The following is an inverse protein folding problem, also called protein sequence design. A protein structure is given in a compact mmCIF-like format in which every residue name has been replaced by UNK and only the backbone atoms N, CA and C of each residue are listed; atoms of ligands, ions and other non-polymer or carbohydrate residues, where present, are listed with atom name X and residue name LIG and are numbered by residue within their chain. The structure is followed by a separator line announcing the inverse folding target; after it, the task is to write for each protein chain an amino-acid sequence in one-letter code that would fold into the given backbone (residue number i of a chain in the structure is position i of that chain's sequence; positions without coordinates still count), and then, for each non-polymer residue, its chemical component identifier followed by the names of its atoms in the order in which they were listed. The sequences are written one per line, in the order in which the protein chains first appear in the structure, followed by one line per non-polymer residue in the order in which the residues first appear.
data_IF_856827936855
#
_entry.id   IF_856827936855
#
_cell.length_a   1.000
_cell.length_b   1.000
_cell.length_c   1.000
_cell.angle_alpha   90.00
_cell.angle_beta   90.00
_cell.angle_gamma   90.00
#
_symmetry.space_group_name_H-M   'P 1'
#
loop_
_entity.id
_entity.type
_entity.pdbx_description
1 polymer ?
#
# COMPACT_ATOMS: atom_id res chain seq x y z
N UNK A 1 0.02 61.53 -13.77
CA UNK A 1 -1.69 61.78 -13.30
C UNK A 1 -1.83 61.96 -11.78
N UNK A 2 -2.35 63.35 -11.40
CA UNK A 2 -2.95 63.00 -10.21
C UNK A 2 -3.77 62.61 -10.20
N UNK A 3 -3.51 61.48 -8.74
CA UNK A 3 -4.36 60.58 -8.18
C UNK A 3 -5.33 61.61 -7.61
N UNK A 4 -6.75 60.99 -8.78
CA UNK A 4 -8.22 62.06 -8.41
C UNK A 4 -8.65 61.61 -7.20
N UNK A 5 -8.30 60.06 -6.46
CA UNK A 5 -9.06 59.81 -5.77
C UNK A 5 -8.66 60.20 -4.31
N UNK A 6 -7.20 60.84 -4.64
CA UNK A 6 -7.04 61.08 -3.10
C UNK A 6 -7.52 62.17 -2.85
N UNK A 7 -7.73 63.70 -3.77
CA UNK A 7 -8.32 64.65 -3.72
C UNK A 7 -9.55 64.89 -3.56
N UNK A 8 -10.48 64.05 -3.99
CA UNK A 8 -12.00 63.49 -4.12
C UNK A 8 -12.26 63.79 -2.27
N UNK A 9 -11.26 62.30 -1.88
CA UNK A 9 -11.54 61.93 -0.44
C UNK A 9 -11.16 63.09 0.75
N UNK A 10 -10.03 64.05 0.05
CA UNK A 10 -9.74 65.22 0.78
C UNK A 10 -10.83 66.15 0.90
N UNK A 11 -11.48 66.32 -0.41
CA UNK A 11 -12.61 67.16 -0.13
C UNK A 11 -13.61 66.73 0.09
N UNK A 12 -14.43 65.64 0.48
CA UNK A 12 -15.31 64.67 0.83
C UNK A 12 -15.27 65.06 2.64
N UNK A 13 -14.13 64.81 2.82
CA UNK A 13 -13.88 64.63 4.34
C UNK A 13 -13.51 66.31 4.73
N UNK A 14 -13.31 67.00 4.38
CA UNK A 14 -13.78 68.55 4.38
C UNK A 14 -15.06 69.19 4.17
N UNK A 15 -15.65 68.95 3.41
CA UNK A 15 -17.13 68.91 3.54
C UNK A 15 -17.86 68.31 4.51
N UNK A 16 -17.50 67.21 4.65
CA UNK A 16 -18.27 66.18 6.10
C UNK A 16 -17.92 67.01 7.24
N UNK A 17 -16.59 67.25 7.38
CA UNK A 17 -16.46 68.04 8.72
C UNK A 17 -16.88 69.47 8.77
N UNK A 18 -17.35 70.17 7.84
CA UNK A 18 -18.29 71.31 7.68
C UNK A 18 -19.71 71.18 7.77
N UNK A 19 -20.05 69.80 7.34
CA UNK A 19 -22.09 69.28 7.90
C UNK A 19 -21.51 68.94 9.24
N UNK A 20 -20.60 68.16 10.10
CA UNK A 20 -20.50 67.73 11.54
C UNK A 20 -20.45 69.04 12.31
N UNK A 21 -19.86 69.87 11.82
CA UNK A 21 -19.97 71.95 12.88
C UNK A 21 -21.42 72.47 12.88
N UNK A 22 -22.24 72.14 11.61
CA UNK A 22 -22.93 72.53 11.60
C UNK A 22 -23.96 71.98 12.89
N UNK A 23 -24.06 70.14 12.26
CA UNK A 23 -24.92 69.38 13.52
C UNK A 23 -24.18 70.20 15.08
N UNK A 24 -23.33 70.17 15.33
CA UNK A 24 -22.96 70.45 16.76
C UNK A 24 -23.57 72.23 17.06
N UNK A 25 -23.31 72.79 15.82
CA UNK A 25 -24.06 74.01 16.66
C UNK A 25 -25.20 74.03 16.28
N UNK A 26 -26.07 73.11 16.05
CA UNK A 26 -27.68 73.07 16.09
C UNK A 26 -28.48 73.64 14.31
N UNK A 27 -27.26 73.79 13.55
CA UNK A 27 -27.99 74.27 12.37
C UNK A 27 -28.83 73.42 11.73
N UNK A 28 -30.13 74.02 10.88
CA UNK A 28 -30.72 73.31 10.24
C UNK A 28 -29.94 72.91 9.12
N UNK A 29 -30.06 71.33 8.48
CA UNK A 29 -29.06 70.44 7.42
C UNK A 29 -29.60 71.14 6.13
N UNK A 30 -28.93 71.59 5.48
CA UNK A 30 -30.27 71.39 3.47
C UNK A 30 -29.70 69.83 3.29
N UNK A 31 -30.51 70.17 2.19
CA UNK A 31 -29.94 68.86 1.44
C UNK A 31 -28.99 68.25 0.89
N UNK A 32 -28.06 69.36 0.52
CA UNK A 32 -26.46 69.21 0.29
C UNK A 32 -25.66 68.25 1.26
N UNK A 33 -26.25 69.13 2.71
CA UNK A 33 -25.52 68.63 3.49
C UNK A 33 -25.53 67.06 3.83
N UNK A 34 -27.37 66.40 3.90
CA UNK A 34 -27.21 65.42 3.77
C UNK A 34 -27.03 64.24 2.98
N UNK A 35 -26.57 64.61 1.56
CA UNK A 35 -25.87 64.36 0.49
C UNK A 35 -25.02 63.76 0.95
N UNK A 36 -23.82 64.98 1.04
CA UNK A 36 -22.32 64.75 2.20
C UNK A 36 -22.40 63.45 2.85
N UNK A 37 -23.68 63.08 3.79
CA UNK A 37 -23.23 63.04 4.80
C UNK A 37 -23.52 61.01 4.33
N UNK A 38 -24.37 61.28 3.67
CA UNK A 38 -24.76 59.42 2.35
C UNK A 38 -23.48 59.61 1.97
N UNK A 39 -22.78 60.52 1.22
CA UNK A 39 -21.33 60.16 0.25
C UNK A 39 -20.52 59.44 1.20
N UNK A 40 -20.26 59.88 2.25
CA UNK A 40 -19.14 59.87 3.98
C UNK A 40 -19.56 58.43 3.80
N UNK A 41 -20.76 57.60 4.19
CA UNK A 41 -20.91 56.62 4.55
C UNK A 41 -20.25 55.29 3.68
N UNK A 42 -20.92 55.80 2.45
CA UNK A 42 -20.49 55.22 1.30
C UNK A 42 -19.31 54.82 1.08
N UNK A 43 -18.31 56.22 0.96
CA UNK A 43 -16.83 56.26 1.20
C UNK A 43 -16.50 55.45 2.14
N UNK A 44 -16.83 55.06 3.47
CA UNK A 44 -16.24 54.52 4.42
C UNK A 44 -16.17 53.21 4.07
N UNK A 45 -18.08 52.99 3.70
CA UNK A 45 -18.35 51.07 3.23
C UNK A 45 -17.67 51.09 2.14
N UNK A 46 -16.90 51.26 1.23
CA UNK A 46 -16.34 51.10 0.02
C UNK A 46 -14.77 51.25 0.59
N UNK A 47 -14.21 51.69 1.49
CA UNK A 47 -13.05 51.38 2.15
C UNK A 47 -12.48 50.20 2.91
N UNK A 48 -13.90 49.79 3.73
CA UNK A 48 -14.27 48.42 4.15
C UNK A 48 -14.14 47.37 3.49
N UNK A 49 -14.53 47.61 2.37
CA UNK A 49 -15.20 46.77 1.17
C UNK A 49 -13.60 46.00 0.76
N UNK A 50 -13.06 47.22 0.78
CA UNK A 50 -11.67 47.00 -0.21
C UNK A 50 -10.23 46.31 0.59
N UNK A 51 -10.38 46.72 1.78
CA UNK A 51 -9.79 45.96 3.30
C UNK A 51 -9.94 44.75 3.24
N UNK A 52 -10.88 44.09 3.17
CA UNK A 52 -11.90 42.57 2.79
C UNK A 52 -11.35 42.14 1.84
N UNK A 53 -11.62 42.89 0.51
CA UNK A 53 -11.06 42.46 -0.92
C UNK A 53 -9.35 41.85 -0.79
N UNK A 54 -8.51 43.06 -0.07
CA UNK A 54 -7.43 42.39 -0.18
C UNK A 54 -6.67 41.51 1.14
N UNK A 55 -7.41 41.52 1.77
CA UNK A 55 -7.33 40.39 3.25
C UNK A 55 -7.73 39.05 2.77
N UNK A 56 -8.63 38.87 1.68
CA UNK A 56 -9.44 37.37 0.95
C UNK A 56 -8.25 37.07 -0.41
N UNK A 57 -8.09 38.28 -1.22
CA UNK A 57 -6.47 37.86 -2.40
C UNK A 57 -5.13 36.92 -1.28
N UNK A 58 -5.08 37.71 -0.57
CA UNK A 58 -3.93 37.32 0.73
C UNK A 58 -4.06 35.72 1.39
N UNK A 59 -5.26 35.76 1.73
CA UNK A 59 -5.96 34.57 1.90
C UNK A 59 -5.81 33.57 0.47
N UNK A 60 -6.53 34.01 -0.07
CA UNK A 60 -6.69 33.20 -1.59
C UNK A 60 -5.21 32.43 -2.09
N UNK A 61 -4.09 33.71 -1.71
CA UNK A 61 -2.78 32.92 -2.41
C UNK A 61 -1.85 32.11 -0.97
N UNK A 62 -2.11 32.60 0.02
CA UNK A 62 -1.90 31.28 0.74
C UNK A 62 -2.36 29.81 0.56
N UNK A 63 -3.63 30.13 0.32
CA UNK A 63 -4.15 28.66 0.28
C UNK A 63 -4.00 27.97 -1.33
N UNK A 64 -3.70 29.09 -2.03
CA UNK A 64 -2.83 27.79 -3.73
C UNK A 64 -1.70 27.61 -3.51
N UNK A 65 -0.73 28.37 -2.52
CA UNK A 65 0.42 27.83 -2.50
C UNK A 65 0.54 26.47 -1.24
N UNK A 66 -0.40 26.69 -0.43
CA UNK A 66 -0.47 25.01 0.51
C UNK A 66 -1.18 24.12 -0.77
N UNK A 67 -1.92 24.33 -1.08
CA UNK A 67 -2.33 23.50 -2.42
C UNK A 67 -1.60 22.69 -3.42
N UNK A 68 -0.27 23.91 -4.33
CA UNK A 68 0.62 23.33 -4.90
C UNK A 68 1.79 22.27 -3.85
N UNK A 69 1.62 22.88 -2.39
CA UNK A 69 2.77 22.05 -1.57
C UNK A 69 2.00 20.83 -1.49
N UNK A 70 0.89 20.81 -0.87
CA UNK A 70 -0.23 19.30 -1.09
C UNK A 70 0.44 18.69 -2.36
N UNK A 71 0.24 19.27 -3.27
CA UNK A 71 -0.11 18.22 -4.93
C UNK A 71 1.12 17.96 -5.10
N UNK A 72 2.82 18.67 -4.21
CA UNK A 72 3.52 17.84 -4.97
C UNK A 72 3.94 16.62 -3.39
N UNK A 73 3.47 16.84 -2.55
CA UNK A 73 3.92 15.85 -1.30
C UNK A 73 2.58 14.54 -1.89
N UNK A 74 1.39 14.75 -2.45
CA UNK A 74 0.80 13.21 -3.10
C UNK A 74 1.55 12.81 -4.67
N UNK A 75 1.83 13.76 -4.77
CA UNK A 75 3.02 13.03 -6.17
C UNK A 75 4.26 12.04 -5.89
N UNK A 76 5.11 12.88 -4.58
CA UNK A 76 6.47 11.80 -3.95
C UNK A 76 5.81 10.70 -3.73
N UNK A 77 4.86 10.80 -2.69
CA UNK A 77 4.14 9.95 -1.95
C UNK A 77 3.61 8.52 -3.32
N UNK A 78 2.99 8.91 -4.12
CA UNK A 78 2.37 8.57 -5.07
C UNK A 78 3.76 7.53 -5.90
N UNK A 79 4.41 8.26 -6.31
CA UNK A 79 6.11 7.77 -7.07
C UNK A 79 6.74 6.72 -5.74
N UNK A 80 6.88 7.30 -4.57
CA UNK A 80 7.53 6.58 -3.86
C UNK A 80 6.66 5.11 -3.38
N UNK A 81 5.04 5.06 -3.21
CA UNK A 81 4.72 3.97 -2.88
C UNK A 81 4.83 3.15 -4.61
N UNK A 82 4.37 3.82 -5.71
CA UNK A 82 4.63 2.71 -7.25
C UNK A 82 5.61 1.82 -6.80
N UNK A 83 7.15 2.43 -6.64
CA UNK A 83 8.32 2.05 -6.61
C UNK A 83 8.37 0.84 -5.47
N UNK A 84 7.71 1.19 -4.49
CA UNK A 84 7.83 -0.02 -3.10
C UNK A 84 6.97 -1.15 -3.67
N UNK A 85 5.66 -1.16 -4.36
CA UNK A 85 5.09 -2.04 -5.11
C UNK A 85 5.80 -3.00 -5.81
N UNK A 86 6.51 -1.99 -6.96
CA UNK A 86 7.08 -2.34 -7.80
C UNK A 86 8.29 -3.65 -6.95
N UNK A 87 9.41 -3.28 -6.26
CA UNK A 87 9.81 -4.11 -5.60
C UNK A 87 9.40 -5.47 -4.97
N UNK A 88 8.31 -5.22 -4.22
CA UNK A 88 7.59 -6.17 -3.53
C UNK A 88 7.51 -7.19 -4.43
N UNK A 89 6.83 -6.72 -5.56
CA UNK A 89 6.18 -8.19 -6.61
C UNK A 89 7.50 -8.48 -7.49
N UNK A 90 8.73 -7.65 -7.53
CA UNK A 90 9.58 -8.69 -7.99
C UNK A 90 10.34 -9.17 -7.04
N UNK A 91 10.13 -8.97 -5.79
CA UNK A 91 10.57 -10.15 -4.53
C UNK A 91 9.56 -11.31 -3.90
N UNK A 92 8.33 -11.15 -4.72
CA UNK A 92 7.02 -12.21 -4.82
C UNK A 92 7.32 -13.05 -6.19
N UNK A 93 7.64 -12.68 -7.16
CA UNK A 93 8.20 -13.47 -8.29
C UNK A 93 9.35 -13.89 -8.38
N UNK A 94 10.16 -13.36 -7.82
CA UNK A 94 11.55 -14.33 -7.26
C UNK A 94 11.40 -15.40 -5.86
N UNK A 95 10.88 -14.79 -4.89
CA UNK A 95 10.61 -16.07 -4.26
C UNK A 95 9.63 -17.07 -5.01
N UNK A 96 8.66 -17.00 -5.46
CA UNK A 96 7.81 -17.90 -6.46
C UNK A 96 8.59 -18.79 -7.08
N UNK A 97 10.03 -18.20 -8.04
CA UNK A 97 10.15 -19.30 -8.70
C UNK A 97 11.68 -19.85 -8.06
N UNK A 98 12.19 -19.45 -6.95
CA UNK A 98 12.81 -20.04 -5.60
C UNK A 98 12.41 -21.21 -5.02
N UNK A 99 11.20 -21.07 -5.10
CA UNK A 99 9.92 -21.86 -4.40
C UNK A 99 9.64 -23.69 -5.44
N UNK A 100 9.37 -23.03 -6.65
CA UNK A 100 8.65 -24.26 -7.76
C UNK A 100 10.49 -24.70 -7.92
N UNK A 101 11.56 -23.92 -7.87
CA UNK A 101 12.63 -24.49 -8.38
C UNK A 101 12.79 -25.91 -7.29
N UNK A 102 12.98 -25.46 -5.50
CA UNK A 102 12.84 -26.31 -4.95
C UNK A 102 11.83 -27.60 -4.53
N UNK A 103 11.00 -27.84 -5.13
CA UNK A 103 9.49 -28.28 -5.12
C UNK A 103 9.83 -28.98 -6.34
N UNK A 104 10.67 -28.80 -7.71
CA UNK A 104 10.83 -29.38 -8.39
C UNK A 104 11.95 -30.49 -8.15
N UNK A 105 13.22 -29.94 -7.21
CA UNK A 105 14.50 -30.75 -6.75
C UNK A 105 13.72 -31.55 -5.81
N UNK A 106 13.30 -31.54 -5.26
CA UNK A 106 12.25 -32.17 -3.83
C UNK A 106 11.33 -33.20 -4.66
N UNK A 107 11.03 -33.24 -5.29
CA UNK A 107 9.90 -34.33 -6.68
C UNK A 107 10.71 -35.21 -7.04
N UNK A 108 12.05 -34.83 -7.71
CA UNK A 108 13.29 -35.60 -8.19
C UNK A 108 13.77 -36.56 -7.23
N UNK A 109 13.70 -35.60 -5.75
CA UNK A 109 14.77 -36.85 -4.85
C UNK A 109 13.55 -37.61 -4.58
N UNK A 110 11.95 -37.37 -4.42
CA UNK A 110 10.98 -38.49 -4.46
C UNK A 110 11.33 -39.56 -5.45
N UNK A 111 11.49 -39.34 -6.36
CA UNK A 111 10.87 -40.27 -7.61
C UNK A 111 12.30 -41.00 -6.93
N UNK A 112 13.51 -40.88 -7.42
CA UNK A 112 14.81 -41.25 -6.84
C UNK A 112 14.80 -42.55 -6.00
N UNK A 113 14.15 -41.56 -4.42
CA UNK A 113 14.12 -42.44 -3.27
C UNK A 113 13.06 -44.25 -3.39
N UNK A 114 12.05 -43.14 -4.48
CA UNK A 114 10.94 -44.40 -4.92
C UNK A 114 11.90 -45.82 -6.25
N UNK A 115 12.40 -45.36 -6.50
CA UNK A 115 12.95 -46.04 -7.34
C UNK A 115 14.17 -46.92 -6.58
N UNK A 116 14.70 -46.22 -5.63
CA UNK A 116 15.68 -47.36 -4.65
C UNK A 116 14.83 -48.14 -3.82
N UNK A 117 13.94 -47.60 -3.41
CA UNK A 117 12.76 -48.43 -2.79
C UNK A 117 12.24 -49.62 -3.13
N UNK A 118 11.65 -49.82 -4.47
CA UNK A 118 11.81 -50.83 -6.13
C UNK A 118 12.60 -51.52 -5.91
N UNK A 119 13.70 -51.20 -6.38
CA UNK A 119 14.80 -52.16 -6.68
C UNK A 119 15.13 -52.71 -5.30
N UNK A 120 15.28 -52.34 -3.70
CA UNK A 120 15.46 -53.04 -2.57
C UNK A 120 14.44 -53.68 -2.50
N UNK A 121 12.97 -53.81 -2.65
CA UNK A 121 12.09 -54.81 -2.24
C UNK A 121 12.18 -55.93 -3.44
N UNK A 122 12.43 -55.93 -4.60
CA UNK A 122 12.96 -56.71 -5.70
C UNK A 122 13.83 -57.42 -5.49
N UNK A 123 14.91 -57.11 -4.91
CA UNK A 123 15.85 -57.65 -4.32
C UNK A 123 16.52 -58.72 -3.13
N UNK A 124 14.94 -58.21 -2.27
CA UNK A 124 14.56 -58.52 -0.89
C UNK A 124 13.52 -60.34 -1.15
N UNK A 125 12.61 -59.58 -2.26
CA UNK A 125 11.80 -60.43 -2.45
C UNK A 125 12.70 -61.89 -3.34
N UNK A 126 13.60 -61.31 -3.80
CA UNK A 126 14.15 -62.61 -5.11
C UNK A 126 15.00 -63.14 -3.66
N UNK A 127 15.89 -62.53 -2.69
CA UNK A 127 16.28 -63.17 -1.78
C UNK A 127 15.21 -64.58 -0.85
N UNK A 128 14.47 -63.89 -0.31
CA UNK A 128 13.08 -64.26 0.36
C UNK A 128 12.68 -65.76 -0.82
N UNK A 129 12.82 -65.49 -1.96
CA UNK A 129 12.12 -66.84 -3.29
C UNK A 129 12.90 -68.01 -2.95
N UNK A 130 14.80 -67.31 -2.74
CA UNK A 130 15.79 -68.48 -2.97
C UNK A 130 15.82 -68.66 -1.54
N UNK A 131 15.85 -68.46 -0.30
CA UNK A 131 15.47 -69.27 0.94
C UNK A 131 13.96 -69.69 1.01
N UNK A 132 13.23 -69.77 0.78
CA UNK A 132 11.98 -70.53 0.41
C UNK A 132 12.52 -71.91 -0.10
N UNK A 133 13.14 -71.64 -1.36
CA UNK A 133 13.49 -73.12 -2.08
C UNK A 133 14.56 -73.67 -1.43
N UNK A 134 15.72 -73.21 -0.80
CA UNK A 134 16.61 -73.95 -0.18
C UNK A 134 16.08 -74.25 0.89
N UNK A 135 14.97 -73.75 2.06
CA UNK A 135 14.00 -74.62 2.99
C UNK A 135 13.94 -75.38 2.50
N UNK A 136 12.98 -75.61 1.17
CA UNK A 136 12.43 -77.00 0.72
C UNK A 136 12.81 -77.64 0.61
N UNK A 137 14.12 -77.47 -0.33
CA UNK A 137 15.00 -78.44 -0.66
C UNK A 137 15.33 -79.47 0.56
N UNK A 138 15.88 -78.53 1.82
CA UNK A 138 16.19 -79.02 3.32
C UNK A 138 15.49 -80.07 3.85
N UNK A 139 14.31 -79.92 3.65
CA UNK A 139 12.85 -80.12 4.36
C UNK A 139 13.29 -81.58 3.59
N UNK A 140 12.96 -81.79 2.17
CA UNK A 140 12.45 -83.11 1.27
C UNK A 140 14.17 -83.72 1.89
N UNK A 141 15.36 -83.38 1.69
CA UNK A 141 16.37 -84.14 2.15
C UNK A 141 16.51 -84.44 3.79
N UNK A 142 15.62 -84.02 4.68
CA UNK A 142 15.35 -84.55 6.21
C UNK A 142 14.16 -85.59 5.83
N UNK A 143 13.16 -85.59 5.35
CA UNK A 143 12.04 -86.06 4.98
C UNK A 143 12.75 -88.05 4.26
N UNK A 144 13.48 -87.55 3.90
CA UNK A 144 14.40 -88.86 2.90
C UNK A 144 15.21 -89.11 3.71
N UNK A 145 16.34 -88.85 4.66
CA UNK A 145 16.55 -89.36 5.69
C UNK A 145 16.00 -89.82 6.64
N UNK A 146 14.85 -89.45 7.01
CA UNK A 146 14.16 -89.81 8.14
C UNK A 146 13.12 -91.56 7.56
N UNK A 147 13.08 -91.37 6.40
CA UNK A 147 12.81 -92.51 6.09
C UNK A 147 13.90 -93.92 5.98
N UNK A 148 15.02 -93.11 5.20
CA UNK A 148 16.34 -94.41 5.40
C UNK A 148 16.25 -94.71 6.75
N UNK A 149 16.45 -93.85 7.66
CA UNK A 149 16.81 -94.50 9.52
C UNK A 149 15.70 -95.21 9.62
N UNK A 150 14.19 -95.46 9.51
CA UNK A 150 13.27 -96.31 9.65
C UNK A 150 13.54 -97.44 9.09
N UNK A 151 13.82 -97.60 8.14
CA UNK A 151 14.01 -98.63 7.02
C UNK A 151 15.43 -99.86 7.64
N UNK A 152 16.19 -98.64 8.42
CA UNK A 152 17.95 -99.21 9.00
C UNK A 152 17.26 -100.20 10.11
N UNK A 153 16.19 -99.35 10.77
CA UNK A 153 15.92 -99.92 12.03
C UNK A 153 15.37 -100.94 11.99
N UNK A 154 14.17 -101.09 10.78
CA UNK A 154 13.45 -102.20 10.33
C UNK A 154 14.01 -103.36 9.95
N UNK A 155 15.15 -103.39 9.39
CA UNK A 155 16.34 -104.16 8.70
C UNK A 155 17.00 -104.89 10.02
N UNK A 156 17.17 -104.34 11.24
CA UNK A 156 17.75 -105.30 12.46
C UNK A 156 16.97 -105.79 13.25
N UNK A 157 15.71 -105.70 13.70
CA UNK A 157 14.87 -106.56 13.80
C UNK A 157 14.45 -107.70 13.27
#
# INVERSE_FOLDING_TARGET
MVDVSAITYDALRVAAEHVLAKVREGEELGTEDIFILYLGTIVNELRDVRSEVARLEDKIDKTSQRIDETNKRIDELAKSLSARIDDTNKRMDETAKSLSARIDETNKRIDETNRRIDEVVKSLSARVDDLAKRIDALQTTLLEIQKLLIELVRSRQ
#
